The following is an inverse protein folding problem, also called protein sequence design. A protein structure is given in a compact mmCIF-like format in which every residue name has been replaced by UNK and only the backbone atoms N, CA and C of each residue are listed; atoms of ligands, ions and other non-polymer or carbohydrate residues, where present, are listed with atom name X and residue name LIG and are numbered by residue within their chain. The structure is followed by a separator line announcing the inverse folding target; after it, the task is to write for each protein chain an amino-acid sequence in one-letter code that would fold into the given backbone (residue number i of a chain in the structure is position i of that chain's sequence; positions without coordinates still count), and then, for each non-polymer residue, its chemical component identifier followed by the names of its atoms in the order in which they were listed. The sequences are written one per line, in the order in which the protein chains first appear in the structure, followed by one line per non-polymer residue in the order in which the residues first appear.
data_IF_597808799589
#
_entry.id   IF_597808799589
#
_cell.length_a   1.000
_cell.length_b   1.000
_cell.length_c   1.000
_cell.angle_alpha   90.00
_cell.angle_beta   90.00
_cell.angle_gamma   90.00
#
_symmetry.space_group_name_H-M   'P 1'
#
loop_
_entity.id
_entity.type
_entity.pdbx_description
1 polymer ?
#
# COMPACT_ATOMS: atom_id res chain seq x y z
N UNK A 1 19.45 -7.28 -14.80
CA UNK A 1 18.63 -7.13 -13.39
C UNK A 1 16.90 -6.78 -14.84
N UNK A 2 15.72 -7.02 -14.04
CA UNK A 2 14.51 -7.09 -14.98
C UNK A 2 15.01 -5.48 -15.03
N UNK A 3 13.92 -5.62 -16.56
CA UNK A 3 13.76 -4.22 -16.90
C UNK A 3 12.39 -3.74 -17.00
N UNK A 4 11.62 -3.69 -15.69
CA UNK A 4 10.43 -3.27 -14.98
C UNK A 4 10.10 -2.21 -14.34
N UNK A 5 9.09 -1.25 -14.63
CA UNK A 5 9.12 -0.08 -14.50
C UNK A 5 7.77 -0.38 -14.27
N UNK A 6 7.27 -0.56 -12.65
CA UNK A 6 6.38 -0.11 -12.27
C UNK A 6 5.23 1.03 -11.48
N UNK A 7 4.64 1.90 -12.15
CA UNK A 7 3.79 3.04 -11.94
C UNK A 7 2.48 2.86 -10.94
N UNK A 8 2.53 3.83 -10.04
CA UNK A 8 1.34 4.33 -9.39
C UNK A 8 1.30 5.50 -8.59
N UNK A 9 -0.20 5.70 -9.05
CA UNK A 9 -0.66 7.46 -8.50
C UNK A 9 -1.93 7.44 -8.12
N UNK A 10 -2.59 8.87 -7.47
CA UNK A 10 -3.69 8.95 -7.93
C UNK A 10 -4.23 9.55 -8.70
N UNK A 11 -3.71 9.79 -9.95
CA UNK A 11 -3.67 10.50 -11.16
C UNK A 11 -4.85 9.77 -12.18
N UNK A 12 -5.51 8.76 -12.07
CA UNK A 12 -6.75 8.59 -12.57
C UNK A 12 -6.06 7.74 -13.87
N UNK A 13 -6.91 7.48 -14.51
CA UNK A 13 -6.61 7.33 -16.37
C UNK A 13 -7.57 8.35 -17.46
N UNK A 14 -8.08 8.92 -16.83
CA UNK A 14 -9.25 10.09 -17.46
C UNK A 14 -8.51 11.04 -18.25
N UNK A 15 -7.94 11.08 -18.05
CA UNK A 15 -6.95 12.24 -18.96
C UNK A 15 -5.24 11.89 -18.97
N UNK A 16 -4.40 12.88 -19.38
CA UNK A 16 -3.37 12.39 -20.09
C UNK A 16 -1.46 12.06 -19.06
N UNK A 17 -1.96 12.42 -17.72
CA UNK A 17 -0.84 12.37 -17.09
C UNK A 17 -0.35 10.96 -17.01
N UNK A 18 -0.93 10.08 -16.58
CA UNK A 18 -0.68 9.26 -17.26
C UNK A 18 0.48 8.24 -17.87
N UNK A 19 -0.40 8.47 -19.52
CA UNK A 19 -0.11 8.70 -20.47
C UNK A 19 1.72 9.36 -20.66
N UNK A 20 1.53 10.69 -20.22
CA UNK A 20 2.80 11.52 -20.09
C UNK A 20 3.71 10.60 -19.20
N UNK A 21 3.82 9.50 -18.24
CA UNK A 21 4.50 9.53 -17.68
C UNK A 21 5.37 8.47 -18.36
N UNK A 22 4.54 7.45 -19.02
CA UNK A 22 4.81 6.12 -20.00
C UNK A 22 5.50 7.10 -21.38
N UNK A 23 5.11 7.95 -21.96
CA UNK A 23 5.72 8.45 -23.24
C UNK A 23 7.50 8.82 -22.79
N UNK A 24 7.83 9.83 -21.29
CA UNK A 24 8.74 10.22 -20.96
C UNK A 24 9.44 8.61 -20.33
N UNK A 25 9.11 7.45 -19.80
CA UNK A 25 9.83 6.30 -19.61
C UNK A 25 10.07 5.66 -21.09
N UNK A 26 9.44 5.49 -22.16
CA UNK A 26 9.50 4.80 -23.50
C UNK A 26 10.71 6.05 -23.99
N UNK A 27 11.17 7.68 -23.63
CA UNK A 27 11.98 8.46 -24.33
C UNK A 27 13.42 7.87 -23.89
N UNK A 28 13.05 7.21 -22.77
CA UNK A 28 14.72 6.97 -21.94
C UNK A 28 14.80 5.85 -22.46
N UNK A 29 14.34 4.70 -22.54
CA UNK A 29 14.49 3.38 -23.38
C UNK A 29 13.34 2.04 -23.78
N UNK A 30 13.60 2.24 -25.01
CA UNK A 30 12.00 0.95 -25.81
C UNK A 30 12.58 -0.30 -24.88
N UNK A 31 13.83 -0.76 -24.48
CA UNK A 31 13.83 -2.04 -23.89
C UNK A 31 13.03 -2.25 -22.62
N UNK A 32 12.62 -1.45 -21.78
CA UNK A 32 12.35 -1.48 -20.61
C UNK A 32 10.57 -1.73 -20.65
N UNK A 33 9.73 -2.22 -19.23
CA UNK A 33 8.59 -2.91 -19.44
C UNK A 33 7.86 -1.91 -18.81
N UNK A 34 6.79 -1.40 -19.17
CA UNK A 34 5.86 -0.20 -18.15
C UNK A 34 4.87 -0.68 -17.67
N UNK A 35 4.42 -0.65 -16.61
CA UNK A 35 3.32 -1.43 -16.09
C UNK A 35 2.75 -0.78 -14.49
N UNK A 36 1.35 -0.95 -14.99
CA UNK A 36 0.68 -0.43 -14.05
C UNK A 36 0.48 -1.23 -12.76
N UNK A 37 0.59 -0.58 -11.32
CA UNK A 37 0.54 -1.24 -9.95
C UNK A 37 -1.35 -0.73 -10.19
N UNK A 38 -1.57 0.22 -9.72
CA UNK A 38 -2.70 1.16 -10.39
C UNK A 38 -2.78 2.77 -10.21
N UNK A 39 -3.88 3.29 -10.63
CA UNK A 39 -3.67 4.93 -10.81
C UNK A 39 -5.25 5.18 -10.15
N UNK A 40 -6.02 4.44 -9.99
CA UNK A 40 -7.40 4.18 -9.27
C UNK A 40 -7.46 4.72 -7.11
N UNK A 41 -6.02 4.94 -7.16
CA UNK A 41 -5.88 6.15 -5.38
C UNK A 41 -6.54 7.00 -5.42
N UNK A 42 -7.07 7.11 -4.57
CA UNK A 42 -8.15 8.62 -3.79
C UNK A 42 -7.33 10.01 -3.78
N UNK A 43 -7.48 10.53 -4.62
CA UNK A 43 -6.68 11.85 -4.64
C UNK A 43 -5.89 12.37 -3.11
N UNK A 44 -4.33 12.80 -3.52
CA UNK A 44 -4.19 12.47 -1.62
C UNK A 44 -3.64 12.05 -0.41
N UNK A 45 -4.80 10.32 -0.82
CA UNK A 45 -4.41 8.94 -0.05
C UNK A 45 -3.14 8.43 -0.03
N UNK A 46 -2.11 9.22 0.84
CA UNK A 46 -0.88 8.11 1.07
C UNK A 46 -0.67 7.23 1.92
N UNK A 47 -1.94 7.14 2.82
CA UNK A 47 -1.85 5.53 3.25
C UNK A 47 -2.20 4.44 2.57
N UNK A 48 -2.98 4.66 1.24
CA UNK A 48 -3.61 3.79 0.38
C UNK A 48 -2.40 3.74 -0.34
N UNK A 49 -1.55 4.52 -1.15
CA UNK A 49 -0.23 4.04 -1.70
C UNK A 49 1.17 3.58 -0.95
N UNK A 50 0.52 3.82 0.16
CA UNK A 50 1.95 3.30 0.83
C UNK A 50 1.39 1.62 1.10
N UNK A 51 0.13 1.42 1.49
CA UNK A 51 -0.28 0.33 1.14
C UNK A 51 -0.35 -0.60 0.25
N UNK A 52 -0.90 -0.30 -0.69
CA UNK A 52 -0.89 -0.88 -1.93
C UNK A 52 0.75 -1.23 -2.89
N UNK A 53 1.98 -0.18 -2.52
CA UNK A 53 3.29 -1.07 -2.66
C UNK A 53 3.38 -1.95 -1.60
N UNK A 54 3.52 -1.97 -0.67
CA UNK A 54 3.49 -3.33 0.22
C UNK A 54 2.85 -4.43 -0.22
N UNK A 55 1.55 -4.49 -0.11
CA UNK A 55 0.93 -5.20 -1.28
C UNK A 55 1.29 -6.00 -2.15
N UNK A 56 1.81 -5.50 -2.87
CA UNK A 56 2.05 -6.15 -4.29
C UNK A 56 3.97 -6.29 -4.80
N UNK A 57 4.47 -5.23 -4.12
CA UNK A 57 6.01 -5.23 -4.45
C UNK A 57 6.92 -6.51 -4.04
N UNK A 58 6.63 -7.40 -2.99
CA UNK A 58 6.79 -8.47 -2.86
C UNK A 58 6.24 -10.04 -4.51
N UNK A 59 5.82 -9.60 -5.11
CA UNK A 59 5.48 -10.74 -6.12
C UNK A 59 5.95 -10.19 -7.55
N UNK A 60 6.67 -9.14 -7.37
CA UNK A 60 7.73 -8.33 -8.60
C UNK A 60 9.02 -9.09 -8.59
N UNK A 61 9.59 -9.09 -10.08
CA UNK A 61 11.12 -10.35 -10.01
C UNK A 61 12.13 -8.81 -9.08
N UNK A 62 12.97 -9.09 -8.37
CA UNK A 62 13.87 -8.60 -7.71
C UNK A 62 14.45 -7.57 -8.95
N UNK A 63 14.98 -6.58 -8.67
CA UNK A 63 15.24 -5.33 -9.20
C UNK A 63 14.30 -4.71 -9.91
N UNK A 64 13.10 -4.64 -9.99
CA UNK A 64 11.95 -3.89 -10.28
C UNK A 64 11.82 -2.89 -9.60
N UNK A 65 12.01 -1.69 -10.55
CA UNK A 65 11.61 -0.30 -9.77
C UNK A 65 10.05 0.16 -9.66
N UNK A 66 9.71 0.86 -8.53
CA UNK A 66 8.71 0.84 -8.52
C UNK A 66 8.45 2.50 -8.77
N UNK A 67 7.82 3.56 -9.20
CA UNK A 67 7.30 4.63 -9.01
C UNK A 67 5.79 5.12 -8.08
N UNK A 68 5.61 5.57 -7.11
CA UNK A 68 4.64 5.62 -6.59
C UNK A 68 4.19 7.25 -6.32
N UNK A 69 2.95 8.12 -6.96
CA UNK A 69 3.43 9.15 -6.76
C UNK A 69 1.41 10.47 -6.26
N UNK A 70 1.75 9.34 -5.35
CA UNK A 70 0.83 10.51 -4.17
C UNK A 70 1.26 11.52 -3.50
N UNK A 71 1.26 13.26 -4.42
CA UNK A 71 2.15 13.57 -3.79
C UNK A 71 1.10 15.58 -3.42
N UNK A 72 0.60 15.47 -2.53
CA UNK A 72 0.11 16.50 -1.98
C UNK A 72 0.74 17.67 -1.90
N UNK A 73 2.16 17.66 -1.85
CA UNK A 73 3.46 18.50 -1.43
C UNK A 73 4.04 18.98 -2.71
N UNK A 74 3.74 18.27 -4.32
CA UNK A 74 4.45 18.69 -5.47
C UNK A 74 4.84 20.34 -5.55
N UNK A 75 6.41 20.66 -5.83
CA UNK A 75 6.55 22.24 -5.62
C UNK A 75 6.78 22.81 -4.54
N UNK A 76 6.80 22.19 -3.01
CA UNK A 76 7.15 21.95 -1.88
C UNK A 76 8.80 22.20 -1.61
N UNK A 77 8.70 22.12 -0.31
CA UNK A 77 10.36 21.70 0.37
C UNK A 77 10.87 20.16 0.68
N UNK A 78 9.26 19.12 0.31
CA UNK A 78 9.50 18.39 0.77
C UNK A 78 10.19 16.94 -0.48
N UNK A 79 10.98 16.63 0.06
CA UNK A 79 12.69 15.46 -0.61
C UNK A 79 11.52 14.54 -1.72
N UNK A 80 12.48 14.24 -2.57
CA UNK A 80 11.91 13.49 -3.34
C UNK A 80 12.91 12.44 -3.07
N UNK A 81 12.46 11.01 -3.24
CA UNK A 81 13.35 10.09 -2.69
C UNK A 81 13.56 8.25 -3.36
N UNK A 82 14.46 8.20 -3.74
CA UNK A 82 14.84 6.84 -4.33
C UNK A 82 14.76 5.63 -2.78
N UNK A 83 14.75 4.63 -2.78
CA UNK A 83 15.03 3.51 -1.81
C UNK A 83 14.96 2.13 -2.67
N UNK A 84 15.98 1.80 -1.64
CA UNK A 84 16.55 0.37 -2.57
C UNK A 84 15.86 -0.71 -0.87
N UNK A 85 15.12 -1.65 -0.87
CA UNK A 85 13.86 -2.74 0.11
C UNK A 85 15.63 -3.76 0.28
N UNK A 86 15.15 -4.09 1.33
CA UNK A 86 15.91 -5.25 1.50
C UNK A 86 15.63 -6.90 0.73
N UNK A 87 14.48 -6.93 0.43
CA UNK A 87 14.30 -7.41 -1.30
C UNK A 87 14.79 -7.22 -2.40
N UNK A 88 15.44 -6.13 -2.47
CA UNK A 88 16.12 -5.65 -3.53
C UNK A 88 15.43 -4.92 -4.74
N UNK A 89 13.89 -4.56 -4.27
CA UNK A 89 13.68 -3.36 -4.98
C UNK A 89 13.61 -1.95 -5.04
N UNK A 90 13.34 -1.56 -6.26
CA UNK A 90 14.30 0.16 -5.87
C UNK A 90 12.41 0.77 -6.12
N UNK A 91 11.91 1.60 -5.08
CA UNK A 91 11.11 2.71 -5.16
C UNK A 91 11.63 4.24 -5.39
N UNK A 92 10.97 5.05 -6.49
CA UNK A 92 11.43 6.58 -6.48
C UNK A 92 9.35 7.49 -6.07
N UNK A 93 9.50 8.20 -5.47
CA UNK A 93 8.19 8.54 -4.73
C UNK A 93 8.78 9.92 -3.72
N UNK A 94 7.71 10.77 -3.31
CA UNK A 94 7.84 11.73 -2.68
C UNK A 94 8.53 11.39 -0.79
N UNK A 95 8.87 12.47 -0.32
CA UNK A 95 9.10 11.55 1.17
C UNK A 95 8.16 12.08 1.70
N UNK A 96 6.85 11.64 1.83
CA UNK A 96 5.42 12.15 2.77
C UNK A 96 4.71 10.76 3.47
N UNK A 97 5.46 9.69 3.76
CA UNK A 97 4.78 8.50 4.23
C UNK A 97 4.29 7.71 3.62
N UNK A 98 4.85 7.77 1.93
CA UNK A 98 4.17 6.77 0.55
C UNK A 98 5.31 5.43 1.13
N UNK A 99 6.67 5.40 1.45
CA UNK A 99 6.93 4.08 2.49
C UNK A 99 6.82 3.58 3.64
N UNK A 100 5.99 3.85 4.22
CA UNK A 100 5.88 3.82 5.56
C UNK A 100 5.59 2.12 5.83
N UNK A 101 4.27 1.24 5.18
CA UNK A 101 4.17 -0.03 4.96
C UNK A 101 5.34 -0.79 4.25
N UNK A 102 6.21 -0.03 3.59
CA UNK A 102 7.47 -0.88 2.96
C UNK A 102 8.33 -0.70 3.81
N UNK A 103 8.86 0.42 5.11
CA UNK A 103 9.34 0.83 5.97
C UNK A 103 9.46 -0.38 6.98
N UNK A 104 8.45 -0.52 7.24
CA UNK A 104 7.48 -1.11 8.75
C UNK A 104 7.56 -3.01 8.22
N UNK A 105 7.20 -3.56 6.91
CA UNK A 105 7.66 -4.57 7.01
C UNK A 105 8.12 -5.47 6.16
N UNK A 106 8.65 -4.87 5.01
CA UNK A 106 9.82 -5.13 4.13
C UNK A 106 11.58 -4.53 4.71
N UNK A 107 11.34 -3.72 5.08
CA UNK A 107 12.50 -2.93 5.00
C UNK A 107 13.26 -2.24 3.98
N UNK A 108 14.19 -0.75 4.50
CA UNK A 108 14.70 -0.20 3.73
C UNK A 108 16.43 -0.14 4.51
N UNK A 109 16.82 -0.44 3.34
CA UNK A 109 18.27 -0.95 3.57
C UNK A 109 19.01 0.30 2.87
N UNK A 110 18.70 1.01 1.58
CA UNK A 110 19.38 2.66 1.04
C UNK A 110 18.20 3.30 1.66
N UNK A 111 18.34 4.55 1.04
CA UNK A 111 17.79 5.91 0.47
C UNK A 111 18.61 6.94 0.10
N UNK A 112 17.99 7.51 -1.11
CA UNK A 112 18.69 8.49 -2.20
C UNK A 112 17.43 9.99 -1.60
N UNK A 113 18.10 10.96 -1.20
CA UNK A 113 17.50 12.03 -1.87
C UNK A 113 17.95 12.57 -3.32
N UNK A 114 16.89 12.94 -4.21
CA UNK A 114 16.78 12.82 -5.45
C UNK A 114 17.53 14.72 -5.78
N UNK A 115 18.68 14.55 -6.53
CA UNK A 115 19.16 15.89 -6.44
C UNK A 115 17.75 16.57 -7.63
N UNK A 116 16.73 17.01 -7.50
CA UNK A 116 15.99 17.54 -8.84
C UNK A 116 16.48 18.41 -9.36
N UNK A 117 17.34 19.11 -9.50
CA UNK A 117 17.67 19.99 -10.72
C UNK A 117 18.73 19.67 -11.37
N UNK A 118 19.49 18.17 -11.40
CA UNK A 118 20.38 17.52 -12.29
C UNK A 118 19.79 16.52 -12.85
N UNK A 119 18.67 15.85 -11.75
CA UNK A 119 17.88 14.18 -12.14
C UNK A 119 16.72 15.12 -12.57
N UNK A 120 15.90 15.70 -13.51
CA UNK A 120 14.92 16.28 -14.07
C UNK A 120 15.11 15.95 -15.42
N UNK A 121 13.85 15.78 -16.00
CA UNK A 121 13.75 15.65 -17.05
C UNK A 121 14.26 17.07 -18.45
N UNK A 122 15.00 16.69 -19.43
CA UNK A 122 15.79 18.16 -19.37
C UNK A 122 14.55 18.80 -20.45
N UNK A 123 14.41 20.46 -20.59
CA UNK A 123 13.24 20.89 -20.95
C UNK A 123 12.12 21.24 -19.57
N UNK A 124 12.04 21.04 -19.12
CA UNK A 124 11.14 21.00 -17.76
C UNK A 124 10.87 22.17 -16.47
N UNK A 125 12.13 22.33 -16.77
CA UNK A 125 12.63 23.33 -15.19
C UNK A 125 11.73 24.28 -15.15
N UNK A 126 10.82 24.77 -16.12
CA UNK A 126 9.98 26.23 -15.77
C UNK A 126 8.61 25.37 -15.17
N UNK A 127 8.24 24.02 -14.85
CA UNK A 127 7.26 23.47 -14.18
C UNK A 127 7.83 23.03 -13.29
N UNK A 128 6.44 22.95 -11.95
CA UNK A 128 7.12 22.77 -10.56
C UNK A 128 5.92 21.49 -10.51
N UNK A 129 4.55 21.61 -11.08
CA UNK A 129 3.62 21.00 -11.14
C UNK A 129 3.50 19.63 -11.34
N UNK A 130 4.63 18.94 -11.79
CA UNK A 130 4.23 17.47 -12.63
C UNK A 130 5.47 16.92 -12.22
N UNK A 131 5.90 16.85 -11.08
CA UNK A 131 7.43 15.78 -10.39
C UNK A 131 6.91 14.57 -10.76
N UNK A 132 5.73 13.60 -11.01
CA UNK A 132 5.52 12.34 -11.27
C UNK A 132 6.15 12.34 -12.50
N UNK A 133 5.77 12.92 -13.47
CA UNK A 133 6.50 12.69 -14.70
C UNK A 133 8.54 13.31 -15.12
N UNK A 134 8.55 14.69 -14.44
CA UNK A 134 9.45 15.21 -14.73
C UNK A 134 10.46 14.93 -13.88
N UNK A 135 10.32 14.16 -12.71
CA UNK A 135 11.55 13.78 -11.65
C UNK A 135 11.06 11.88 -11.52
N UNK A 136 10.11 11.77 -11.28
CA UNK A 136 9.94 10.29 -10.30
C UNK A 136 9.84 9.62 -12.08
N UNK A 137 9.07 9.33 -12.76
CA UNK A 137 8.87 8.66 -14.04
C UNK A 137 10.49 8.47 -14.57
N UNK A 138 10.61 9.36 -15.06
CA UNK A 138 12.17 9.73 -15.57
C UNK A 138 13.07 8.79 -14.96
N UNK A 139 13.41 9.46 -13.80
CA UNK A 139 14.56 8.70 -13.01
C UNK A 139 14.09 7.02 -12.90
N UNK A 140 12.99 6.82 -12.86
CA UNK A 140 12.56 5.42 -12.77
C UNK A 140 13.03 4.48 -13.63
N UNK A 141 12.83 5.38 -15.10
CA UNK A 141 12.88 4.68 -16.22
C UNK A 141 14.27 4.67 -16.30
N UNK A 142 15.21 5.51 -16.32
CA UNK A 142 16.91 5.60 -16.03
C UNK A 142 17.44 4.37 -15.16
N UNK A 143 16.75 4.29 -14.42
CA UNK A 143 17.07 3.21 -13.23
C UNK A 143 16.79 1.74 -13.64
N UNK A 144 15.35 1.92 -14.13
CA UNK A 144 14.93 0.69 -14.97
C UNK A 144 15.86 0.11 -16.24
N UNK A 145 16.14 1.14 -17.05
CA UNK A 145 17.40 0.42 -18.24
C UNK A 145 18.42 0.46 -17.40
N UNK A 146 18.81 0.76 -16.33
CA UNK A 146 20.43 0.88 -16.02
C UNK A 146 21.17 2.02 -16.84
N UNK A 147 20.71 3.21 -16.93
CA UNK A 147 21.11 4.27 -18.26
C UNK A 147 21.76 4.96 -16.42
N UNK A 148 21.37 4.55 -15.42
CA UNK A 148 21.72 5.83 -13.97
C UNK A 148 22.37 4.20 -13.28
N UNK A 149 23.04 4.70 -12.21
CA UNK A 149 23.01 3.74 -10.82
C UNK A 149 22.01 4.23 -9.88
N UNK A 150 21.94 3.80 -9.04
CA UNK A 150 21.22 4.37 -7.83
C UNK A 150 21.47 5.49 -6.92
N UNK A 151 23.23 5.47 -7.06
CA UNK A 151 23.80 6.04 -6.01
C UNK A 151 23.92 7.45 -6.53
N UNK A 152 24.01 7.65 -8.01
CA UNK A 152 24.08 8.52 -8.99
C UNK A 152 22.76 9.46 -8.84
N UNK A 153 21.45 8.89 -8.25
CA UNK A 153 20.50 9.89 -8.32
C UNK A 153 20.75 11.06 -7.41
N UNK A 154 21.12 11.45 -6.41
CA UNK A 154 21.50 12.16 -5.44
C UNK A 154 22.35 11.73 -4.39
N UNK A 155 22.21 12.37 -2.89
CA UNK A 155 22.89 12.56 -1.93
C UNK A 155 21.79 10.91 -1.08
N UNK A 156 23.03 10.40 -0.09
CA UNK A 156 22.45 9.43 0.46
C UNK A 156 22.17 9.89 1.78
N UNK A 157 20.76 9.41 2.29
CA UNK A 157 20.22 10.01 3.55
C UNK A 157 19.81 8.94 4.79
N UNK A 158 19.59 8.97 5.96
CA UNK A 158 19.41 8.42 6.58
C UNK A 158 18.16 7.69 6.45
N UNK A 159 18.30 6.44 6.71
CA UNK A 159 16.94 5.62 6.30
C UNK A 159 15.45 5.66 7.35
N UNK A 160 15.90 6.40 9.24
CA UNK A 160 15.14 6.32 9.68
C UNK A 160 14.40 8.70 9.82
N UNK A 161 15.12 9.53 9.20
CA UNK A 161 15.10 10.31 8.56
C UNK A 161 13.19 10.54 7.44
N UNK A 162 13.15 9.38 6.79
CA UNK A 162 12.36 9.70 5.83
C UNK A 162 10.74 10.12 6.84
N UNK A 163 9.71 10.64 6.04
CA UNK A 163 8.43 11.02 6.73
C UNK A 163 7.78 9.13 6.75
N UNK A 164 7.17 9.01 7.88
CA UNK A 164 6.85 7.92 8.12
C UNK A 164 5.32 7.98 8.99
N UNK A 165 4.00 7.56 8.02
CA UNK A 165 2.79 7.29 9.03
C UNK A 165 2.94 6.34 10.27
N UNK A 166 2.18 6.56 11.25
CA UNK A 166 1.93 5.72 12.35
C UNK A 166 1.35 4.67 11.83
N UNK A 167 1.91 3.21 11.91
CA UNK A 167 1.42 1.88 12.13
C UNK A 167 1.50 1.29 13.13
N UNK A 168 0.10 1.33 13.55
CA UNK A 168 -0.46 0.54 14.82
C UNK A 168 -0.12 -0.92 14.58
N UNK A 169 0.51 -1.50 15.39
CA UNK A 169 0.64 -3.33 15.75
C UNK A 169 -0.80 -3.83 16.11
N UNK A 170 -0.90 -4.97 15.55
CA UNK A 170 -1.91 -5.89 16.39
C UNK A 170 -1.88 -6.72 17.56
N UNK A 171 -2.44 -6.61 17.98
CA UNK A 171 -2.09 -7.30 19.51
C UNK A 171 -3.13 -8.04 19.96
N UNK A 172 -2.78 -9.40 20.85
CA UNK A 172 -3.34 -10.24 21.25
C UNK A 172 -3.30 -10.85 22.74
N UNK A 173 -4.61 -10.79 23.14
CA UNK A 173 -4.55 -11.36 24.85
C UNK A 173 -4.81 -12.37 24.46
N UNK A 174 -5.08 -12.58 26.35
CA UNK A 174 -5.36 -14.21 26.62
C UNK A 174 -7.00 -15.18 25.82
N UNK A 175 -7.57 -14.06 25.16
CA UNK A 175 -9.04 -14.52 24.40
C UNK A 175 -9.42 -13.59 23.65
N UNK A 176 -9.07 -12.96 22.91
CA UNK A 176 -8.71 -12.07 21.83
C UNK A 176 -7.72 -11.47 20.85
N UNK A 177 -8.24 -11.13 20.09
CA UNK A 177 -6.79 -9.98 19.36
C UNK A 177 -7.85 -9.06 18.95
N UNK A 178 -6.52 -7.58 18.55
CA UNK A 178 -7.34 -6.27 18.34
C UNK A 178 -6.34 -5.97 17.10
N UNK A 179 -6.87 -5.28 16.26
CA UNK A 179 -6.00 -4.45 15.06
C UNK A 179 -6.34 -3.29 14.54
N UNK A 180 -6.08 -2.87 13.74
CA UNK A 180 -6.40 -1.55 12.90
C UNK A 180 -7.16 -2.69 11.56
N UNK A 181 -8.10 -1.57 10.79
CA UNK A 181 -8.67 -1.61 9.72
C UNK A 181 -7.67 -1.49 8.37
N UNK A 182 -6.33 -2.00 8.11
CA UNK A 182 -5.63 -1.25 7.20
C UNK A 182 -6.24 -0.49 5.75
N UNK A 183 -6.62 -1.68 5.12
CA UNK A 183 -7.39 -1.41 3.66
C UNK A 183 -8.60 -2.09 3.42
N UNK A 184 -9.09 -1.40 2.31
CA UNK A 184 -10.70 -2.02 1.91
C UNK A 184 -9.88 -3.13 0.51
N UNK A 185 -10.60 -3.99 0.34
CA UNK A 185 -10.95 -4.78 -1.22
C UNK A 185 -11.65 -3.75 -1.85
N UNK A 186 -11.16 -2.41 -2.52
CA UNK A 186 -11.71 -1.56 -3.51
C UNK A 186 -13.18 -2.36 -4.63
N UNK A 187 -13.65 -3.37 -4.81
CA UNK A 187 -14.50 -3.68 -5.44
C UNK A 187 -14.92 -4.56 -4.80
N UNK A 188 -14.97 -4.80 -3.86
CA UNK A 188 -16.01 -5.89 -3.01
C UNK A 188 -16.16 -5.78 -1.49
N UNK A 189 -15.34 -3.96 -0.58
CA UNK A 189 -15.97 -3.63 0.49
C UNK A 189 -15.33 -4.57 1.25
N UNK A 190 -14.37 -5.34 1.10
CA UNK A 190 -14.29 -6.08 1.98
C UNK A 190 -12.90 -5.51 3.20
N UNK A 191 -13.34 -5.44 4.35
CA UNK A 191 -12.16 -5.33 5.32
C UNK A 191 -10.65 -5.93 5.28
N UNK A 192 -9.61 -5.39 5.11
CA UNK A 192 -8.62 -6.27 5.54
C UNK A 192 -7.54 -5.57 6.96
N UNK A 193 -7.56 -6.46 7.60
CA UNK A 193 -6.66 -6.17 8.65
C UNK A 193 -5.25 -6.07 8.99
N UNK A 194 -4.84 -5.99 9.90
CA UNK A 194 -3.45 -6.38 10.15
C UNK A 194 -3.14 -7.51 11.37
N UNK A 195 -4.36 -7.80 11.63
CA UNK A 195 -4.31 -9.11 12.42
C UNK A 195 -3.98 -10.25 11.67
N UNK A 196 -2.55 -11.00 11.95
CA UNK A 196 -1.98 -12.26 11.51
C UNK A 196 -2.96 -13.70 11.80
N UNK A 197 -2.95 -14.25 10.70
CA UNK A 197 -3.71 -15.48 11.53
C UNK A 197 -2.85 -15.99 12.24
N UNK A 198 -2.48 -16.11 12.46
CA UNK A 198 -0.84 -16.86 13.93
C UNK A 198 -1.52 -16.28 15.21
N UNK A 199 -2.00 -15.16 15.39
CA UNK A 199 -2.81 -14.86 16.33
C UNK A 199 -3.91 -15.63 16.64
N UNK A 200 -5.01 -15.74 15.65
CA UNK A 200 -6.29 -16.61 15.89
C UNK A 200 -5.46 -18.05 15.75
N UNK A 201 -4.62 -18.69 15.34
CA UNK A 201 -4.19 -20.10 15.85
C UNK A 201 -3.94 -20.09 17.33
N UNK A 202 -2.87 -19.42 17.62
CA UNK A 202 -2.56 -19.26 18.75
C UNK A 202 -3.44 -19.29 20.08
N UNK A 203 -4.64 -18.87 19.87
CA UNK A 203 -6.25 -18.85 20.37
C UNK A 203 -7.00 -19.95 20.34
N UNK A 204 -6.52 -21.19 19.78
CA UNK A 204 -7.22 -21.67 19.00
C UNK A 204 -8.25 -22.06 18.35
N UNK A 205 -8.56 -20.78 17.52
CA UNK A 205 -9.59 -20.33 16.54
C UNK A 205 -9.26 -21.23 15.33
N UNK A 206 -10.32 -21.83 14.61
CA UNK A 206 -10.13 -22.63 13.65
C UNK A 206 -11.15 -22.39 13.07
N UNK A 207 -11.17 -22.76 11.65
CA UNK A 207 -12.24 -22.41 10.79
C UNK A 207 -13.51 -22.96 10.88
N UNK A 208 -14.67 -22.37 10.76
CA UNK A 208 -15.76 -23.04 11.44
C UNK A 208 -16.59 -22.60 12.88
N UNK A 209 -15.05 -21.81 13.32
CA UNK A 209 -15.64 -21.33 15.16
C UNK A 209 -16.45 -19.68 14.65
N UNK A 210 -17.31 -19.57 15.56
CA UNK A 210 -18.26 -18.31 15.76
C UNK A 210 -17.22 -17.23 16.16
N UNK A 211 -17.13 -16.02 15.64
CA UNK A 211 -16.17 -14.76 16.66
C UNK A 211 -17.37 -14.17 16.87
N UNK A 212 -16.81 -13.35 17.84
CA UNK A 212 -17.53 -11.80 18.17
C UNK A 212 -16.42 -10.47 17.14
N UNK A 213 -17.31 -9.95 16.54
CA UNK A 213 -16.69 -9.28 15.40
C UNK A 213 -16.92 -7.57 15.83
N UNK A 214 -15.97 -7.10 16.83
CA UNK A 214 -16.49 -5.84 17.38
C UNK A 214 -15.56 -4.66 16.40
N UNK A 215 -15.82 -3.88 15.86
CA UNK A 215 -15.25 -2.58 15.05
C UNK A 215 -15.65 -1.06 15.43
N UNK A 216 -14.33 -0.34 16.14
CA UNK A 216 -14.83 0.98 16.54
C UNK A 216 -14.11 1.72 15.61
N UNK A 217 -14.55 3.22 15.82
CA UNK A 217 -14.45 4.05 14.70
C UNK A 217 -13.84 5.28 15.77
N UNK A 218 -12.47 5.39 16.02
CA UNK A 218 -11.72 6.30 17.58
C UNK A 218 -12.61 5.17 19.06
N UNK A 219 -12.60 6.12 19.27
CA UNK A 219 -13.22 4.99 20.36
C UNK A 219 -14.71 4.51 20.12
N UNK A 220 -15.77 5.25 19.57
CA UNK A 220 -17.33 4.64 19.55
C UNK A 220 -17.37 3.45 18.47
N UNK A 221 -17.57 2.49 19.27
CA UNK A 221 -18.38 1.43 18.71
C UNK A 221 -19.06 1.43 17.82
N UNK A 222 -19.13 1.04 16.66
CA UNK A 222 -20.00 1.28 14.92
C UNK A 222 -20.29 -0.27 14.55
N UNK A 223 -19.42 -1.03 15.38
CA UNK A 223 -20.55 -2.54 14.49
C UNK A 223 -20.01 -3.76 15.44
N UNK A 224 -21.10 -4.54 15.65
CA UNK A 224 -20.67 -6.03 16.78
C UNK A 224 -21.31 -7.07 15.55
N UNK A 225 -21.40 -7.93 15.93
CA UNK A 225 -21.61 -9.12 15.25
C UNK A 225 -21.06 -10.28 15.67
N UNK A 226 -21.66 -11.57 15.60
CA UNK A 226 -21.39 -12.99 15.93
C UNK A 226 -21.11 -13.23 14.30
N UNK A 227 -19.85 -14.01 13.82
CA UNK A 227 -19.74 -13.66 12.51
C UNK A 227 -18.68 -15.31 12.68
N UNK A 228 -18.85 -16.26 11.15
CA UNK A 228 -18.37 -17.44 11.28
C UNK A 228 -16.77 -16.74 10.69
N UNK A 229 -16.10 -17.63 11.03
CA UNK A 229 -15.07 -18.40 10.48
C UNK A 229 -15.07 -18.70 9.31
N UNK A 230 -14.48 -18.35 7.78
CA UNK A 230 -15.37 -19.32 7.19
C UNK A 230 -13.67 -19.66 6.25
N UNK A 231 -13.48 -20.69 5.39
CA UNK A 231 -12.80 -20.75 4.47
C UNK A 231 -12.71 -20.20 3.63
N UNK A 232 -13.86 -19.98 3.12
CA UNK A 232 -14.36 -19.22 1.55
C UNK A 232 -15.24 -18.27 1.93
N UNK A 233 -15.69 -17.96 0.65
CA UNK A 233 -17.19 -16.90 0.68
C UNK A 233 -18.30 -18.13 0.60
N UNK A 234 -18.07 -19.28 0.07
CA UNK A 234 -19.41 -20.63 -0.36
C UNK A 234 -19.57 -21.20 1.14
N UNK A 235 -18.60 -20.49 2.10
CA UNK A 235 -19.40 -21.92 3.77
C UNK A 235 -20.44 -20.38 4.13
N UNK A 236 -20.68 -19.65 3.54
CA UNK A 236 -21.87 -18.43 4.36
C UNK A 236 -23.03 -18.57 3.04
N UNK A 237 -23.97 -17.85 3.03
CA UNK A 237 -25.21 -17.67 2.31
C UNK A 237 -24.68 -16.35 1.15
N UNK A 238 -25.54 -16.03 0.30
CA UNK A 238 -25.39 -14.88 -0.16
C UNK A 238 -25.93 -14.02 1.27
N UNK A 239 -25.42 -12.32 1.24
CA UNK A 239 -25.88 -11.34 1.98
C UNK A 239 -24.96 -11.94 3.37
N UNK A 240 -24.73 -12.58 3.92
CA UNK A 240 -24.03 -13.23 5.35
C UNK A 240 -22.60 -12.42 5.39
N UNK A 241 -22.37 -12.21 6.34
CA UNK A 241 -20.89 -11.72 6.67
C UNK A 241 -20.35 -13.08 7.21
N UNK A 242 -18.61 -13.10 6.71
CA UNK A 242 -17.66 -13.86 7.11
C UNK A 242 -16.72 -13.36 7.67
N UNK A 243 -15.76 -13.78 8.56
CA UNK A 243 -14.17 -13.52 8.77
C UNK A 243 -13.56 -14.55 7.77
N UNK A 244 -12.61 -14.31 7.63
CA UNK A 244 -11.79 -15.02 6.16
C UNK A 244 -10.39 -14.92 6.50
N UNK A 245 -9.43 -15.29 6.06
CA UNK A 245 -7.63 -15.19 5.65
C UNK A 245 -7.50 -14.39 4.35
N UNK A 246 -7.44 -13.05 4.29
CA UNK A 246 -6.93 -12.39 3.00
C UNK A 246 -5.71 -12.81 2.09
N UNK A 247 -5.11 -12.56 0.85
CA UNK A 247 -3.99 -13.28 0.60
C UNK A 247 -2.65 -12.82 1.02
N UNK A 248 -2.73 -11.66 1.91
CA UNK A 248 -1.57 -11.85 2.98
C UNK A 248 -1.26 -12.23 3.87
N UNK A 249 -2.47 -12.94 4.29
CA UNK A 249 -2.79 -14.37 5.45
C UNK A 249 -3.02 -13.50 6.50
N UNK A 250 -3.35 -12.56 6.73
CA UNK A 250 -4.29 -11.89 7.60
C UNK A 250 -5.98 -11.84 7.42
N UNK A 251 -6.30 -11.47 8.62
CA UNK A 251 -7.68 -11.65 9.18
C UNK A 251 -8.55 -10.05 8.14
N UNK A 252 -9.16 -10.93 7.11
CA UNK A 252 -10.13 -10.24 6.40
C UNK A 252 -11.79 -10.09 6.95
N UNK A 253 -12.64 -9.50 6.54
CA UNK A 253 -14.08 -9.54 7.48
C UNK A 253 -14.50 -9.12 5.58
N UNK A 254 -15.68 -9.90 5.43
CA UNK A 254 -16.60 -9.57 4.43
C UNK A 254 -17.97 -10.05 4.88
N UNK A 255 -18.85 -9.28 3.27
CA UNK A 255 -20.29 -9.83 3.36
C UNK A 255 -20.15 -10.91 1.76
N UNK A 256 -20.64 -12.11 1.95
CA UNK A 256 -20.32 -12.81 0.52
C UNK A 256 -21.74 -11.91 -0.58
N UNK A 257 -21.57 -11.75 -1.51
CA UNK A 257 -21.60 -10.72 -2.83
C UNK A 257 -22.18 -9.82 -2.47
N UNK A 258 -21.72 -9.11 -1.55
CA UNK A 258 -22.21 -7.35 -0.85
C UNK A 258 -20.86 -6.62 -0.66
N UNK A 259 -20.71 -5.69 -0.15
CA UNK A 259 -19.72 -4.30 0.49
C UNK A 259 -20.35 -4.23 1.56
N UNK A 260 -19.22 -4.59 2.53
CA UNK A 260 -19.23 -4.77 4.17
C UNK A 260 -19.01 -3.47 4.56
N UNK A 261 -18.00 -2.29 4.02
CA UNK A 261 -17.98 -1.17 4.00
C UNK A 261 -19.21 -0.63 3.79
N UNK A 262 -19.89 -0.56 2.70
CA UNK A 262 -20.79 0.23 2.07
C UNK A 262 -21.90 0.34 3.50
N UNK A 263 -22.15 -1.12 3.48
CA UNK A 263 -23.34 -1.43 4.39
C UNK A 263 -23.14 -1.25 6.07
N UNK A 264 -21.93 -0.81 6.08
CA UNK A 264 -21.94 -0.70 7.26
C UNK A 264 -21.08 0.73 7.56
N UNK A 265 -21.00 1.63 6.64
CA UNK A 265 -20.18 3.36 6.69
C UNK A 265 -18.80 2.42 7.34
N UNK A 266 -17.96 1.43 6.68
CA UNK A 266 -16.55 1.08 7.96
C UNK A 266 -15.46 1.99 6.69
N UNK A 267 -14.39 2.74 7.40
CA UNK A 267 -12.90 3.30 7.34
C UNK A 267 -12.61 2.38 7.14
N UNK A 268 -11.29 3.30 7.05
CA UNK A 268 -9.65 2.42 6.95
C UNK A 268 -8.86 3.04 7.51
N UNK A 269 -7.39 2.86 7.91
CA UNK A 269 -6.79 3.77 8.86
C UNK A 269 -6.50 3.74 10.24
N UNK A 270 -5.56 4.04 11.19
CA UNK A 270 -5.59 3.94 12.58
C UNK A 270 -6.64 4.30 13.50
N UNK A 271 -7.86 5.05 12.61
CA UNK A 271 -8.85 5.14 13.18
C UNK A 271 -9.73 4.20 13.26
N UNK A 272 -9.90 3.12 12.40
CA UNK A 272 -10.58 2.05 12.73
C UNK A 272 -10.12 0.88 13.29
N UNK A 273 -10.43 0.75 14.48
CA UNK A 273 -10.11 -0.73 15.04
C UNK A 273 -10.77 -1.97 15.66
N UNK A 274 -10.40 -2.72 15.15
CA UNK A 274 -11.04 -3.89 15.10
C UNK A 274 -10.32 -5.43 16.28
N UNK A 275 -11.63 -5.89 16.89
CA UNK A 275 -11.94 -6.27 17.65
C UNK A 275 -12.34 -7.75 17.98
N UNK A 276 -11.23 -9.07 17.55
CA UNK A 276 -12.01 -10.36 17.60
C UNK A 276 -11.89 -11.17 18.56
N UNK A 277 -13.28 -12.17 19.41
CA UNK A 277 -12.88 -12.86 20.32
C UNK A 277 -13.67 -13.91 19.37
N UNK A 278 -13.24 -15.52 20.79
CA UNK A 278 -14.25 -16.53 20.54
C UNK A 278 -15.60 -16.15 20.91
N UNK A 279 -16.60 -16.34 20.21
CA UNK A 279 -17.71 -16.43 20.75
C UNK A 279 -18.22 -17.83 21.84
N UNK A 280 -19.05 -17.54 22.79
CA UNK A 280 -19.44 -18.52 23.75
C UNK A 280 -20.16 -19.86 22.93
N UNK A 281 -19.37 -20.54 23.88
CA UNK A 281 -20.45 -21.60 23.19
C UNK A 281 -22.02 -21.99 23.94
N UNK A 282 -23.00 -21.99 23.22
CA UNK A 282 -24.42 -21.97 23.00
C UNK A 282 -24.21 -23.06 23.78
#
# INVERSE_FOLDING_TARGET
MGNYLVLQSDFGLSDGAVSAMYGVAYTVSDDIRVENLTHDILPYDIWVASYRLYQTVKYWPKGTVFVSVVDPGVGSDRRSIACLTYSGHYIITPDNGSLSHIKHYEGIKKVIEIDEVKSRLPHSEESHTFHGRDVYAYNGARLAANKIAFERLGQAINVDSIEALEIREATKNEDSVTGSIDILDIRFGSLWTNIPLAFLKSLEIVHGNNLVVTIYHQDKKVYQNIIKFARSFADVNVGEPLVYVNSLVNIGVAVNQDSFSDLYHIGTGNDWTIHLSKAPSI
#
